data_IF_197012000832
#
_entry.id   IF_197012000832
#
_cell.length_a   1.000
_cell.length_b   1.000
_cell.length_c   1.000
_cell.angle_alpha   90.00
_cell.angle_beta   90.00
_cell.angle_gamma   90.00
#
_symmetry.space_group_name_H-M   'P 1'
#
loop_
_entity.id
_entity.type
_entity.pdbx_description
1 polymer ?
#
# COMPACT_ATOMS: atom_id res chain seq x y z
N UNK A 1 -28.80 -1.13 -2.42
CA UNK A 1 -29.42 -2.16 -3.73
C UNK A 1 -30.38 -2.02 -3.63
N UNK A 2 -31.89 -1.79 -3.17
CA UNK A 2 -32.85 -1.26 -4.09
C UNK A 2 -32.89 0.04 -5.17
N UNK A 3 -31.72 1.21 -4.37
CA UNK A 3 -31.75 2.22 -4.67
C UNK A 3 -30.85 2.52 -6.76
N UNK A 4 -29.75 1.44 -5.95
CA UNK A 4 -29.01 1.35 -7.62
C UNK A 4 -29.69 0.37 -8.63
N UNK A 5 -30.63 -0.81 -8.33
CA UNK A 5 -31.75 -1.24 -9.01
C UNK A 5 -32.49 -0.23 -9.49
N UNK A 6 -33.38 0.61 -8.80
CA UNK A 6 -34.25 1.51 -9.61
C UNK A 6 -33.63 2.87 -10.67
N UNK A 7 -32.08 3.38 -9.78
CA UNK A 7 -31.27 4.22 -10.93
C UNK A 7 -31.14 3.24 -12.29
N UNK A 8 -30.30 1.81 -12.33
CA UNK A 8 -30.05 1.75 -13.46
C UNK A 8 -31.06 1.22 -14.31
N UNK A 9 -32.81 1.11 -13.91
CA UNK A 9 -33.93 0.98 -14.43
C UNK A 9 -34.09 2.44 -15.11
N UNK A 10 -33.57 3.11 -14.19
CA UNK A 10 -34.06 4.50 -14.91
C UNK A 10 -33.43 5.25 -15.89
N UNK A 11 -31.96 5.16 -16.09
CA UNK A 11 -31.16 4.78 -17.35
C UNK A 11 -31.66 3.98 -17.92
N UNK A 12 -32.03 2.74 -17.98
CA UNK A 12 -31.93 2.07 -19.08
C UNK A 12 -33.65 2.73 -19.65
N UNK A 13 -34.44 2.88 -19.00
CA UNK A 13 -35.81 3.14 -19.95
C UNK A 13 -35.65 4.63 -20.16
N UNK A 14 -34.93 5.65 -19.92
CA UNK A 14 -34.82 6.97 -20.31
C UNK A 14 -33.67 6.68 -22.00
N UNK A 15 -32.79 5.74 -22.07
CA UNK A 15 -32.62 5.32 -22.96
C UNK A 15 -32.89 4.54 -24.27
N UNK A 16 -34.01 4.07 -23.58
CA UNK A 16 -34.60 3.53 -24.44
C UNK A 16 -35.50 4.46 -25.81
N UNK A 17 -35.77 5.56 -24.94
CA UNK A 17 -36.58 6.32 -25.45
C UNK A 17 -35.94 6.89 -26.44
N UNK A 18 -34.50 7.37 -26.55
CA UNK A 18 -33.71 7.58 -27.59
C UNK A 18 -33.06 7.34 -28.26
N UNK A 19 -32.29 8.25 -29.18
CA UNK A 19 -31.65 7.65 -30.71
C UNK A 19 -30.67 6.75 -30.03
N UNK A 20 -30.18 5.60 -30.29
CA UNK A 20 -29.38 4.87 -30.04
C UNK A 20 -27.85 5.02 -30.11
N UNK A 21 -26.98 5.31 -29.67
CA UNK A 21 -26.04 5.73 -28.96
C UNK A 21 -25.11 4.08 -28.49
N UNK A 22 -24.56 3.26 -29.34
CA UNK A 22 -24.27 2.06 -29.20
C UNK A 22 -23.54 1.63 -27.95
N UNK A 23 -22.22 2.86 -27.95
CA UNK A 23 -21.58 2.97 -26.40
C UNK A 23 -22.22 3.00 -25.36
N UNK A 24 -23.04 3.76 -24.86
CA UNK A 24 -24.24 4.39 -24.02
C UNK A 24 -25.00 2.89 -23.61
N UNK A 25 -25.74 2.25 -24.57
CA UNK A 25 -26.29 1.11 -24.83
C UNK A 25 -25.64 -0.05 -24.05
N UNK A 26 -24.50 -0.64 -24.72
CA UNK A 26 -23.97 -1.30 -23.80
C UNK A 26 -23.44 -1.04 -22.18
N UNK A 27 -22.84 0.28 -22.30
CA UNK A 27 -22.21 0.43 -20.88
C UNK A 27 -23.69 0.46 -20.26
N UNK A 28 -25.22 0.87 -20.42
CA UNK A 28 -26.25 0.42 -19.30
C UNK A 28 -26.78 -1.29 -19.12
N UNK A 29 -25.94 -1.48 -20.22
CA UNK A 29 -26.57 -3.48 -20.06
C UNK A 29 -25.00 -4.29 -19.23
N UNK A 30 -24.15 -3.43 -19.07
CA UNK A 30 -22.98 -3.78 -17.90
C UNK A 30 -23.44 -3.42 -16.72
N UNK A 31 -24.63 -1.89 -16.28
CA UNK A 31 -25.03 -1.27 -15.25
C UNK A 31 -25.94 -2.73 -14.81
N UNK A 32 -27.26 -3.05 -15.57
CA UNK A 32 -27.89 -3.93 -15.57
C UNK A 32 -27.47 -5.19 -14.80
N UNK A 33 -26.13 -6.11 -15.68
CA UNK A 33 -25.95 -6.67 -14.99
C UNK A 33 -25.17 -7.12 -13.47
N UNK A 34 -24.43 -5.20 -13.07
CA UNK A 34 -23.62 -4.89 -11.99
C UNK A 34 -24.91 -5.01 -11.03
N UNK A 35 -26.01 -4.00 -11.43
CA UNK A 35 -27.67 -4.13 -10.49
C UNK A 35 -27.89 -5.26 -10.20
N UNK A 36 -28.51 -6.28 -10.71
CA UNK A 36 -28.85 -7.82 -10.65
C UNK A 36 -27.56 -8.42 -9.84
N UNK A 37 -26.33 -8.65 -9.95
CA UNK A 37 -25.58 -8.83 -9.20
C UNK A 37 -25.90 -8.72 -7.28
N UNK A 38 -25.91 -7.24 -7.34
CA UNK A 38 -26.59 -6.52 -5.92
C UNK A 38 -28.35 -6.61 -5.28
N UNK A 39 -28.57 -6.77 -6.13
CA UNK A 39 -30.41 -7.07 -6.02
C UNK A 39 -30.34 -8.01 -4.84
N UNK A 40 -31.03 -7.69 -3.40
CA UNK A 40 -31.85 -8.37 -2.84
C UNK A 40 -30.56 -8.44 -1.83
N UNK A 41 -29.09 -7.92 -1.90
CA UNK A 41 -28.42 -8.42 -0.93
C UNK A 41 -27.99 -7.99 0.39
N UNK A 42 -29.06 -7.33 0.94
CA UNK A 42 -28.95 -6.49 2.17
C UNK A 42 -30.27 -7.20 2.50
N UNK A 43 -31.01 -7.98 2.28
CA UNK A 43 -33.06 -8.49 2.67
C UNK A 43 -32.57 -10.07 2.36
N UNK A 44 -32.36 -10.85 3.50
CA UNK A 44 -31.94 -10.78 5.05
C UNK A 44 -30.59 -10.32 5.17
N UNK A 45 -30.24 -9.58 5.98
CA UNK A 45 -28.68 -8.70 6.35
C UNK A 45 -27.75 -10.28 6.03
N UNK A 46 -27.16 -9.81 5.39
CA UNK A 46 -26.13 -10.98 4.49
C UNK A 46 -25.05 -11.40 5.66
N UNK A 47 -24.54 -12.84 5.98
CA UNK A 47 -23.37 -13.14 6.74
C UNK A 47 -22.11 -12.91 6.05
N UNK A 48 -20.57 -13.04 7.01
CA UNK A 48 -19.47 -13.12 6.38
C UNK A 48 -19.29 -13.55 5.06
N UNK A 49 -19.54 -14.70 4.65
CA UNK A 49 -19.30 -15.33 3.20
C UNK A 49 -20.04 -14.62 2.35
N UNK A 50 -21.75 -13.88 2.36
CA UNK A 50 -22.15 -13.26 1.75
C UNK A 50 -21.45 -12.11 1.29
N UNK A 51 -21.41 -11.43 2.52
CA UNK A 51 -20.79 -9.74 2.41
C UNK A 51 -19.06 -10.14 1.59
N UNK A 52 -18.58 -11.25 1.73
CA UNK A 52 -17.15 -11.37 0.97
C UNK A 52 -17.20 -11.27 -0.69
N UNK A 53 -18.20 -12.63 -1.03
CA UNK A 53 -18.73 -12.44 -2.35
C UNK A 53 -18.98 -11.44 -3.14
N UNK A 54 -19.72 -10.59 -2.33
CA UNK A 54 -20.05 -9.16 -2.74
C UNK A 54 -19.03 -8.20 -3.31
N UNK A 55 -17.63 -8.50 -2.35
CA UNK A 55 -16.56 -7.71 -2.89
C UNK A 55 -16.06 -8.37 -4.05
N UNK A 56 -16.66 -8.96 -4.87
CA UNK A 56 -15.86 -9.46 -5.82
C UNK A 56 -17.16 -9.46 -7.30
N UNK A 57 -17.74 -8.63 -7.59
CA UNK A 57 -18.45 -8.45 -8.71
C UNK A 57 -17.93 -9.06 -10.17
N UNK A 58 -18.42 -9.50 -10.89
CA UNK A 58 -18.24 -9.66 -12.18
C UNK A 58 -17.27 -8.58 -13.12
N UNK A 59 -16.15 -8.53 -13.27
CA UNK A 59 -15.47 -8.04 -14.50
C UNK A 59 -16.39 -7.07 -15.73
N UNK A 60 -16.32 -5.52 -15.43
CA UNK A 60 -16.77 -5.07 -16.55
C UNK A 60 -16.21 -4.35 -17.40
N UNK A 61 -16.81 -3.96 -19.16
CA UNK A 61 -15.92 -3.34 -19.06
C UNK A 61 -15.74 -1.22 -19.23
N UNK A 62 -16.64 -0.93 -18.65
CA UNK A 62 -16.77 0.15 -17.79
C UNK A 62 -16.44 0.50 -16.48
N UNK A 63 -14.86 -0.49 -16.10
CA UNK A 63 -14.69 -0.52 -14.68
C UNK A 63 -13.41 -0.46 -14.86
N UNK A 64 -12.20 0.29 -13.96
CA UNK A 64 -11.26 0.64 -13.94
C UNK A 64 -10.30 -0.27 -14.27
N UNK A 65 -9.25 0.13 -15.00
CA UNK A 65 -8.11 -1.56 -14.63
C UNK A 65 -7.69 -1.67 -13.29
N UNK A 66 -7.76 -2.50 -12.68
CA UNK A 66 -7.20 -2.84 -11.30
C UNK A 66 -8.31 -2.23 -10.40
N UNK A 67 -9.34 -1.80 -10.19
CA UNK A 67 -10.09 -0.91 -9.47
C UNK A 67 -11.72 -1.96 -9.91
N UNK A 68 -12.66 -2.09 -8.95
CA UNK A 68 -13.82 -1.94 -9.49
C UNK A 68 -15.12 -0.57 -9.28
N UNK A 69 -14.24 0.55 -10.24
CA UNK A 69 -14.84 2.24 -9.70
C UNK A 69 -15.03 1.75 -11.22
N UNK A 70 -16.32 2.55 -11.40
CA UNK A 70 -16.91 2.76 -12.88
C UNK A 70 -16.22 3.92 -13.84
N UNK A 71 -15.90 4.28 -15.02
CA UNK A 71 -15.71 4.94 -15.98
C UNK A 71 -16.73 5.68 -16.51
N UNK A 72 -16.57 7.08 -15.71
CA UNK A 72 -17.47 7.96 -16.97
C UNK A 72 -17.61 7.41 -18.60
N UNK A 73 -18.60 7.88 -19.08
CA UNK A 73 -18.52 7.61 -20.38
C UNK A 73 -18.39 8.93 -21.18
N UNK A 74 -17.34 9.09 -21.58
CA UNK A 74 -16.97 10.16 -22.60
C UNK A 74 -17.50 10.41 -23.98
N UNK A 75 -18.62 10.45 -24.04
CA UNK A 75 -19.47 10.10 -25.39
C UNK A 75 -20.18 11.31 -26.02
N UNK A 76 -19.59 12.43 -25.50
CA UNK A 76 -19.77 13.68 -26.24
C UNK A 76 -20.14 13.89 -27.89
N UNK A 77 -18.67 14.28 -28.79
CA UNK A 77 -18.83 13.74 -30.21
C UNK A 77 -19.72 13.02 -30.86
N UNK A 78 -19.91 11.50 -29.96
CA UNK A 78 -20.04 10.70 -30.76
C UNK A 78 -22.35 10.93 -30.79
N UNK A 79 -22.90 11.17 -29.96
CA UNK A 79 -23.53 12.07 -29.37
C UNK A 79 -24.20 13.04 -30.47
N UNK A 80 -22.69 14.16 -30.31
CA UNK A 80 -23.20 15.25 -31.27
C UNK A 80 -23.16 14.62 -33.02
N UNK A 81 -22.67 13.42 -33.51
CA UNK A 81 -22.69 12.80 -34.86
C UNK A 81 -23.99 12.45 -34.77
N UNK A 82 -24.55 11.49 -34.03
CA UNK A 82 -25.90 10.64 -34.16
C UNK A 82 -27.55 11.85 -34.18
N UNK A 83 -27.15 12.64 -33.35
CA UNK A 83 -28.38 13.87 -33.06
C UNK A 83 -28.64 14.76 -33.39
N UNK A 84 -27.22 15.13 -34.39
CA UNK A 84 -26.67 16.94 -34.03
C UNK A 84 -26.42 17.51 -33.00
N UNK A 85 -25.36 19.10 -33.12
CA UNK A 85 -24.66 19.54 -31.86
C UNK A 85 -25.53 19.96 -30.78
N UNK A 86 -26.79 19.90 -30.79
CA UNK A 86 -27.56 20.89 -29.64
C UNK A 86 -28.16 19.67 -29.23
N UNK A 87 -29.13 18.56 -29.70
CA UNK A 87 -29.69 17.74 -29.30
C UNK A 87 -28.52 16.49 -28.63
N UNK A 88 -27.87 16.26 -29.44
CA UNK A 88 -26.65 15.73 -28.90
C UNK A 88 -25.57 16.32 -27.54
N UNK A 89 -25.43 17.48 -27.51
CA UNK A 89 -25.01 17.68 -26.41
C UNK A 89 -25.97 17.90 -25.48
N UNK A 90 -26.86 17.97 -25.42
CA UNK A 90 -28.05 17.89 -24.73
C UNK A 90 -28.25 15.96 -24.13
N UNK A 91 -28.53 15.03 -24.97
CA UNK A 91 -28.64 13.97 -24.58
C UNK A 91 -27.28 13.34 -23.62
N UNK A 92 -25.83 13.20 -24.41
CA UNK A 92 -24.63 12.92 -23.36
C UNK A 92 -24.92 14.05 -22.24
N UNK A 93 -25.27 15.02 -22.06
CA UNK A 93 -25.24 15.94 -20.66
C UNK A 93 -26.69 14.64 -19.57
N UNK A 94 -27.80 14.48 -20.09
CA UNK A 94 -28.50 13.95 -19.18
C UNK A 94 -27.77 12.17 -19.30
N UNK A 95 -27.55 11.84 -20.42
CA UNK A 95 -26.42 9.95 -19.78
C UNK A 95 -25.91 10.53 -18.73
N UNK A 96 -25.06 11.67 -18.96
CA UNK A 96 -24.11 11.53 -17.68
C UNK A 96 -24.85 11.99 -16.60
N UNK A 97 -25.78 12.07 -16.39
CA UNK A 97 -26.62 12.55 -15.06
C UNK A 97 -27.23 11.39 -14.33
N UNK A 98 -27.82 10.22 -15.36
CA UNK A 98 -28.15 8.99 -15.06
C UNK A 98 -27.02 8.34 -14.66
N UNK A 99 -25.60 8.45 -15.17
CA UNK A 99 -24.56 7.43 -15.13
C UNK A 99 -24.28 8.29 -13.55
N UNK A 100 -24.00 9.45 -13.20
CA UNK A 100 -23.40 9.78 -12.36
C UNK A 100 -24.75 9.51 -11.08
N UNK A 101 -26.16 8.88 -11.17
CA UNK A 101 -26.86 8.51 -10.33
C UNK A 101 -26.74 7.25 -9.91
N UNK A 102 -26.12 6.56 -11.08
CA UNK A 102 -25.86 5.32 -10.88
C UNK A 102 -24.37 4.74 -10.05
N UNK A 103 -23.17 5.90 -10.22
CA UNK A 103 -22.69 5.25 -9.67
C UNK A 103 -22.32 5.64 -8.03
N UNK A 104 -23.30 7.02 -8.11
CA UNK A 104 -23.78 7.31 -6.43
C UNK A 104 -24.46 5.87 -5.56
N UNK A 105 -25.04 5.09 -6.42
CA UNK A 105 -25.78 4.31 -5.52
C UNK A 105 -25.16 3.38 -5.59
N UNK A 106 -24.21 3.07 -6.22
CA UNK A 106 -23.28 1.54 -6.71
C UNK A 106 -21.93 1.78 -5.23
N UNK A 107 -21.36 3.38 -5.42
CA UNK A 107 -20.28 3.38 -4.51
C UNK A 107 -20.98 3.53 -3.12
N UNK A 108 -22.39 3.51 -2.32
CA UNK A 108 -23.17 3.44 -1.18
C UNK A 108 -23.52 1.75 -1.20
N UNK A 109 -23.67 1.04 -2.57
CA UNK A 109 -23.79 -0.11 -1.96
C UNK A 109 -22.80 -0.70 -1.37
N UNK A 110 -21.39 -0.27 -1.83
CA UNK A 110 -19.93 -0.54 -1.73
C UNK A 110 -19.32 -0.36 -0.19
N UNK A 111 -20.21 0.48 0.35
CA UNK A 111 -19.52 1.23 1.36
C UNK A 111 -20.25 0.91 2.56
N UNK A 112 -21.82 -0.11 2.21
CA UNK A 112 -22.53 -0.58 3.01
C UNK A 112 -21.87 -2.01 3.18
N UNK A 113 -21.31 -2.57 2.16
CA UNK A 113 -20.60 -3.95 1.97
C UNK A 113 -19.26 -3.64 2.94
N UNK A 114 -18.31 -2.68 2.64
CA UNK A 114 -17.13 -2.46 3.36
C UNK A 114 -17.77 -2.24 4.86
N UNK A 115 -18.80 -1.69 5.65
CA UNK A 115 -18.52 -1.08 6.17
C UNK A 115 -19.39 -2.52 7.23
N UNK A 116 -20.25 -3.56 6.75
CA UNK A 116 -20.92 -4.45 6.95
C UNK A 116 -19.82 -5.85 7.68
N UNK A 117 -18.41 -5.73 6.23
CA UNK A 117 -17.80 -6.38 6.84
C UNK A 117 -16.74 -5.93 8.22
N UNK A 118 -16.58 -5.17 8.10
CA UNK A 118 -15.95 -4.17 8.99
C UNK A 118 -16.88 -4.51 10.55
N UNK A 119 -17.67 -4.54 10.62
CA UNK A 119 -18.43 -5.07 11.75
C UNK A 119 -18.39 -6.31 12.11
N UNK A 120 -18.24 -7.11 11.38
CA UNK A 120 -18.70 -8.46 11.34
C UNK A 120 -17.05 -9.16 12.13
N UNK A 121 -15.78 -8.21 11.27
CA UNK A 121 -14.65 -8.71 11.89
C UNK A 121 -14.37 -8.18 12.93
N UNK A 122 -15.14 -7.03 13.42
CA UNK A 122 -14.98 -6.68 14.85
C UNK A 122 -14.69 -7.10 16.13
N UNK A 123 -16.71 -7.91 15.73
CA UNK A 123 -17.21 -9.06 16.62
C UNK A 123 -16.31 -10.07 16.90
N UNK A 124 -15.41 -10.70 15.88
CA UNK A 124 -14.43 -12.29 15.90
C UNK A 124 -13.04 -11.26 16.74
N UNK A 125 -12.44 -10.10 16.27
CA UNK A 125 -11.41 -9.61 16.90
C UNK A 125 -11.51 -9.22 18.44
N UNK A 126 -13.09 -8.69 18.86
CA UNK A 126 -13.57 -8.55 20.39
C UNK A 126 -13.43 -9.98 21.32
N UNK A 127 -14.31 -11.08 20.42
CA UNK A 127 -14.24 -12.02 21.02
C UNK A 127 -12.78 -12.92 21.09
N UNK A 128 -11.70 -12.54 19.69
CA UNK A 128 -10.80 -13.36 20.37
C UNK A 128 -9.32 -12.54 21.14
N UNK A 129 -9.78 -11.35 21.57
CA UNK A 129 -9.04 -10.29 22.49
C UNK A 129 -9.56 -10.88 23.83
N UNK A 130 -11.15 -11.28 23.88
CA UNK A 130 -12.18 -11.71 25.15
C UNK A 130 -10.91 -13.26 25.81
N UNK A 131 -10.75 -14.00 23.94
CA UNK A 131 -10.14 -15.29 24.67
C UNK A 131 -8.42 -15.22 24.80
N UNK A 132 -8.31 -14.46 24.66
CA UNK A 132 -6.80 -14.21 24.95
C UNK A 132 -6.08 -13.60 26.06
N UNK A 133 -7.29 -13.17 26.63
CA UNK A 133 -7.57 -12.61 27.63
C UNK A 133 -7.36 -13.65 29.09
N UNK A 134 -8.52 -13.76 28.77
CA UNK A 134 -8.94 -14.90 29.48
C UNK A 134 -7.66 -16.47 29.48
N UNK A 135 -6.85 -16.51 28.69
CA UNK A 135 -5.87 -17.32 28.60
C UNK A 135 -4.86 -16.92 29.18
N UNK A 136 -4.61 -15.87 29.36
CA UNK A 136 -3.63 -14.74 30.16
C UNK A 136 -2.25 -14.77 29.09
N UNK A 137 -2.51 -14.77 27.65
CA UNK A 137 -1.28 -14.90 26.49
C UNK A 137 -1.32 -13.53 25.70
N UNK A 138 -0.67 -13.01 25.55
CA UNK A 138 -0.32 -11.86 24.56
C UNK A 138 0.42 -12.87 23.29
N UNK A 139 -0.06 -12.34 22.20
CA UNK A 139 1.07 -12.04 21.04
C UNK A 139 1.94 -11.56 20.38
N UNK A 140 2.58 -11.02 19.37
CA UNK A 140 3.62 -10.69 19.17
C UNK A 140 3.19 -9.11 18.84
N UNK A 141 2.65 -8.77 18.22
CA UNK A 141 1.51 -7.58 17.72
C UNK A 141 1.11 -6.85 19.64
N UNK A 142 0.52 -7.79 20.24
CA UNK A 142 -0.14 -7.64 21.52
C UNK A 142 1.05 -6.53 22.29
N UNK A 143 2.26 -7.46 22.20
CA UNK A 143 3.45 -7.33 23.12
C UNK A 143 4.09 -5.30 22.94
N UNK A 144 4.00 -5.28 21.09
CA UNK A 144 4.38 -4.10 20.76
C UNK A 144 2.91 -3.12 21.21
N UNK A 145 1.96 -3.29 21.39
CA UNK A 145 0.75 -2.54 21.42
C UNK A 145 0.47 -2.24 22.93
N UNK A 146 1.07 -3.30 23.48
CA UNK A 146 0.62 -2.57 25.17
C UNK A 146 1.66 -2.00 25.69
N UNK A 147 3.02 -2.58 25.25
CA UNK A 147 4.02 -1.84 25.79
C UNK A 147 4.14 0.14 24.92
N UNK A 148 3.57 0.39 24.01
CA UNK A 148 3.21 1.49 22.83
C UNK A 148 2.60 2.55 24.13
N UNK A 149 0.86 1.46 24.65
CA UNK A 149 -0.17 1.84 25.43
C UNK A 149 0.82 2.53 27.04
N UNK A 150 2.18 1.52 27.39
CA UNK A 150 2.34 1.86 28.08
C UNK A 150 3.21 3.20 28.26
N UNK A 151 3.94 3.14 27.67
CA UNK A 151 5.22 4.38 26.93
C UNK A 151 3.89 5.71 26.76
N UNK A 152 2.88 5.47 25.78
CA UNK A 152 2.32 6.49 25.27
C UNK A 152 1.48 7.36 26.87
N UNK A 153 0.35 6.34 27.16
CA UNK A 153 -0.78 6.44 28.04
C UNK A 153 -0.38 7.04 29.62
N UNK A 154 1.16 6.08 30.29
CA UNK A 154 1.58 6.23 31.36
C UNK A 154 2.69 7.23 31.35
N UNK A 155 2.30 8.42 31.73
CA UNK A 155 3.44 9.47 31.83
C UNK A 155 4.87 8.86 33.27
N UNK A 156 4.67 8.03 34.16
CA UNK A 156 4.94 7.59 35.31
C UNK A 156 6.16 6.25 34.47
N UNK A 157 5.30 5.21 33.97
CA UNK A 157 6.31 4.38 33.24
C UNK A 157 7.31 5.05 32.05
N UNK A 158 6.96 5.84 31.44
CA UNK A 158 7.53 6.40 30.40
C UNK A 158 8.61 7.23 31.05
N UNK A 159 8.43 8.07 32.27
CA UNK A 159 9.86 8.56 32.97
C UNK A 159 10.63 7.88 33.79
N UNK A 160 10.08 6.73 34.29
CA UNK A 160 11.09 5.74 34.54
C UNK A 160 12.12 4.88 33.34
N UNK A 161 11.05 4.61 31.94
CA UNK A 161 12.10 4.22 30.98
C UNK A 161 13.03 5.31 30.79
N UNK A 162 13.01 6.57 30.61
CA UNK A 162 13.91 7.71 30.17
C UNK A 162 14.84 8.43 30.98
N UNK A 163 14.84 7.88 32.68
CA UNK A 163 15.66 7.96 33.43
C UNK A 163 16.32 6.64 33.10
N UNK A 164 15.93 5.33 32.62
CA UNK A 164 16.51 4.32 32.41
C UNK A 164 17.26 4.30 31.73
N UNK A 165 17.14 4.69 30.63
CA UNK A 165 17.58 4.56 29.20
C UNK A 165 18.13 5.99 28.43
N UNK A 166 19.06 6.18 28.92
CA UNK A 166 19.93 7.41 28.83
C UNK A 166 20.48 7.77 27.48
N UNK A 167 20.62 6.66 26.59
CA UNK A 167 20.68 6.08 25.56
C UNK A 167 20.66 4.93 24.59
N UNK A 168 19.81 5.19 23.12
CA UNK A 168 19.19 3.79 22.85
C UNK A 168 19.66 3.91 21.57
N UNK A 169 20.06 3.02 21.23
CA UNK A 169 21.11 2.30 19.73
C UNK A 169 20.03 1.31 18.93
N UNK A 170 19.81 1.73 17.51
CA UNK A 170 18.71 1.02 17.13
C UNK A 170 19.55 0.42 15.54
N UNK A 171 19.59 -0.78 15.39
CA UNK A 171 20.22 -1.13 13.89
C UNK A 171 19.25 -1.26 13.06
N UNK A 172 18.99 -1.36 11.82
CA UNK A 172 18.41 -2.09 10.98
C UNK A 172 17.19 -0.71 10.47
N UNK A 173 17.04 0.32 10.97
CA UNK A 173 16.16 1.31 11.00
C UNK A 173 15.08 1.46 10.14
N UNK A 174 15.32 0.85 9.08
CA UNK A 174 14.52 0.93 7.57
C UNK A 174 13.44 -0.79 8.23
N UNK A 175 13.61 -1.61 8.55
CA UNK A 175 13.04 -2.47 9.29
C UNK A 175 11.89 -2.53 10.28
N UNK A 176 12.09 -1.16 10.89
CA UNK A 176 11.12 -0.81 11.92
C UNK A 176 10.00 -0.23 11.74
N UNK A 177 8.23 -0.75 12.03
CA UNK A 177 7.44 -0.24 11.57
C UNK A 177 6.80 0.97 12.99
N UNK A 178 5.95 1.70 12.58
CA UNK A 178 5.21 2.82 13.25
C UNK A 178 5.53 3.24 14.36
N UNK A 179 5.25 2.10 15.52
CA UNK A 179 4.25 1.40 16.61
C UNK A 179 5.81 1.93 17.43
N UNK A 180 6.80 0.86 16.81
CA UNK A 180 8.02 1.17 16.84
C UNK A 180 9.25 2.04 17.00
N UNK A 181 8.61 2.86 16.36
CA UNK A 181 9.15 4.22 15.91
C UNK A 181 8.58 5.44 17.09
N UNK A 182 7.28 5.08 17.40
CA UNK A 182 6.75 6.11 18.42
C UNK A 182 7.42 5.48 20.13
N UNK A 183 7.59 4.09 20.13
CA UNK A 183 7.72 3.38 21.37
C UNK A 183 9.35 3.89 21.62
N UNK A 184 10.11 4.13 20.86
CA UNK A 184 11.45 4.25 20.66
C UNK A 184 11.73 5.62 21.15
N UNK A 185 10.82 7.03 20.19
CA UNK A 185 10.56 8.02 20.29
C UNK A 185 10.34 9.03 21.56
N UNK A 186 9.07 8.41 22.01
CA UNK A 186 8.22 8.25 22.97
C UNK A 186 9.47 8.35 24.44
N UNK A 187 10.19 7.39 24.27
CA UNK A 187 11.40 6.65 25.49
C UNK A 187 12.55 7.94 25.27
N UNK A 188 12.81 8.43 24.38
CA UNK A 188 14.34 9.08 23.68
C UNK A 188 13.99 10.51 24.32
N UNK A 189 12.44 11.11 24.29
CA UNK A 189 11.85 12.38 24.46
C UNK A 189 12.16 12.78 25.53
N UNK A 190 12.52 14.51 25.90
CA UNK A 190 12.30 14.75 26.77
C UNK A 190 10.79 15.58 26.95
N UNK A 191 10.15 15.60 26.21
CA UNK A 191 8.64 15.95 25.95
C UNK A 191 8.08 15.39 25.15
N UNK A 192 6.87 15.24 25.06
CA UNK A 192 5.87 14.23 24.28
C UNK A 192 5.42 14.85 23.55
N UNK A 193 5.25 14.99 22.30
CA UNK A 193 4.14 15.64 21.48
C UNK A 193 2.90 14.34 20.69
N UNK A 194 1.47 15.32 20.59
CA UNK A 194 0.64 13.97 20.20
C UNK A 194 1.37 13.24 18.91
N UNK A 195 1.96 13.80 17.73
CA UNK A 195 2.66 12.82 16.99
C UNK A 195 4.04 12.52 17.29
N UNK A 196 4.63 11.22 17.39
CA UNK A 196 5.88 10.54 17.81
C UNK A 196 7.32 11.68 17.39
N UNK A 197 6.73 12.07 15.86
CA UNK A 197 8.16 12.21 14.93
C UNK A 197 8.37 14.57 15.49
N UNK A 198 6.97 14.86 16.07
CA UNK A 198 7.25 16.10 16.96
C UNK A 198 7.88 15.90 18.41
N UNK A 199 7.94 14.96 19.04
CA UNK A 199 8.49 15.05 20.09
C UNK A 199 9.83 15.69 20.23
N UNK A 200 10.30 15.91 21.27
CA UNK A 200 11.76 17.00 21.54
C UNK A 200 12.35 15.81 22.22
N UNK A 201 13.36 14.96 21.16
CA UNK A 201 14.43 14.32 21.94
C UNK A 201 15.61 15.05 22.92
N UNK A 202 15.60 14.17 24.03
CA UNK A 202 16.99 14.40 24.68
C UNK A 202 18.29 14.47 24.26
N UNK A 203 19.40 15.56 23.91
CA UNK A 203 19.84 15.39 23.40
C UNK A 203 20.98 13.82 23.68
N UNK A 204 21.55 13.52 22.21
CA UNK A 204 22.60 11.92 22.39
C UNK A 204 21.77 10.88 22.69
N UNK A 205 20.41 11.02 22.89
CA UNK A 205 19.47 9.87 23.36
C UNK A 205 18.95 8.77 22.15
N UNK A 206 19.10 8.99 21.44
CA UNK A 206 18.80 8.01 20.17
C UNK A 206 19.66 8.21 18.85
N UNK A 207 20.43 6.94 18.81
CA UNK A 207 20.99 6.49 17.53
C UNK A 207 20.51 5.75 17.01
N UNK A 208 20.46 5.98 15.53
CA UNK A 208 19.77 5.19 14.65
C UNK A 208 20.67 4.58 13.47
N UNK A 209 20.74 3.49 12.54
CA UNK A 209 21.51 2.83 11.98
C UNK A 209 20.40 2.23 10.69
N UNK A 210 20.64 2.65 9.50
CA UNK A 210 19.55 2.09 8.44
C UNK A 210 20.11 2.34 6.85
N UNK A 211 19.53 1.39 6.37
CA UNK A 211 19.62 1.70 4.48
C UNK A 211 18.24 1.67 4.07
N UNK A 212 17.52 2.71 3.85
CA UNK A 212 16.51 2.39 2.82
C UNK A 212 16.25 1.61 1.72
N UNK A 213 17.33 1.29 0.81
CA UNK A 213 17.42 0.73 -0.07
C UNK A 213 17.63 -0.78 -0.03
N UNK A 214 17.23 -1.01 1.69
CA UNK A 214 17.53 -2.46 2.04
C UNK A 214 16.28 -2.64 3.09
N UNK A 215 15.52 -1.99 2.68
CA UNK A 215 13.90 -2.50 3.36
C UNK A 215 13.10 -3.05 2.58
N UNK A 216 13.25 -4.78 2.77
CA UNK A 216 12.38 -5.65 2.41
C UNK A 216 11.39 -6.41 3.30
N UNK A 217 11.39 -6.08 4.23
CA UNK A 217 10.28 -6.78 5.31
C UNK A 217 9.13 -5.69 5.30
N UNK A 218 8.61 -5.45 4.02
CA UNK A 218 7.05 -4.47 4.07
C UNK A 218 5.71 -5.28 4.10
N UNK A 219 6.11 -6.66 3.86
CA UNK A 219 4.94 -7.37 4.43
C UNK A 219 4.53 -8.10 5.46
N UNK A 220 6.09 -7.19 6.91
CA UNK A 220 5.73 -7.43 8.31
C UNK A 220 5.41 -5.91 8.84
N UNK A 221 5.00 -5.04 7.84
CA UNK A 221 5.06 -3.65 8.05
C UNK A 221 5.73 -2.35 8.69
N UNK A 222 6.62 -3.06 8.33
CA UNK A 222 8.15 -2.17 8.09
C UNK A 222 7.32 -0.99 6.84
N UNK A 223 7.92 0.20 7.44
CA UNK A 223 7.17 1.19 6.32
C UNK A 223 8.51 2.29 5.83
N UNK A 224 8.95 2.34 4.87
CA UNK A 224 10.32 3.30 4.23
C UNK A 224 9.72 4.89 4.89
N UNK A 225 8.61 4.77 4.81
CA UNK A 225 7.82 6.29 5.63
C UNK A 225 8.25 6.80 6.96
N UNK A 226 8.36 5.78 7.91
CA UNK A 226 8.64 5.55 9.43
C UNK A 226 9.78 6.07 9.12
N UNK A 227 11.09 5.37 8.35
CA UNK A 227 12.21 5.87 8.04
C UNK A 227 12.18 7.23 7.99
N UNK A 228 11.76 7.74 6.61
CA UNK A 228 11.86 9.02 6.30
C UNK A 228 11.20 10.09 7.47
N UNK A 229 10.30 9.90 8.40
CA UNK A 229 9.91 10.53 9.21
C UNK A 229 10.51 10.66 10.29
N UNK A 230 11.91 9.39 10.90
CA UNK A 230 12.00 9.70 11.57
C UNK A 230 14.04 10.61 11.24
N UNK A 231 14.29 10.36 9.77
CA UNK A 231 14.82 11.17 9.50
C UNK A 231 14.91 12.29 9.52
N UNK A 232 13.64 13.00 9.03
CA UNK A 232 13.29 14.66 8.84
C UNK A 232 12.79 14.83 10.21
N UNK A 233 12.76 13.94 11.54
CA UNK A 233 12.93 14.80 12.82
C UNK A 233 13.90 14.97 13.11
N UNK A 234 14.71 13.96 12.84
CA UNK A 234 16.25 14.13 13.32
C UNK A 234 16.97 15.55 12.78
N UNK A 235 16.62 15.42 11.33
CA UNK A 235 17.21 16.89 10.57
C UNK A 235 16.49 18.46 11.24
N UNK A 236 15.60 18.24 11.62
CA UNK A 236 14.85 19.74 11.87
C UNK A 236 14.94 19.51 13.32
N UNK A 237 15.27 19.17 14.37
CA UNK A 237 15.97 19.46 15.33
C UNK A 237 17.28 19.30 15.86
N UNK A 238 17.82 18.70 15.19
CA UNK A 238 19.47 18.81 14.51
C UNK A 238 20.21 18.61 13.49
N UNK A 239 20.10 20.18 12.66
CA UNK A 239 20.46 19.67 11.43
C UNK A 239 22.18 19.53 11.13
N UNK A 240 22.01 18.36 10.21
CA UNK A 240 23.72 18.02 9.88
C UNK A 240 23.79 16.69 10.78
N UNK A 241 22.97 16.65 11.45
CA UNK A 241 23.26 15.27 12.42
C UNK A 241 22.96 13.61 11.60
N UNK A 242 22.19 14.00 10.42
CA UNK A 242 22.58 12.97 9.66
C UNK A 242 23.75 12.69 8.73
N UNK A 243 24.35 11.23 9.16
CA UNK A 243 25.35 11.09 8.52
C UNK A 243 25.16 9.75 7.61
N UNK A 244 25.92 10.21 6.49
CA UNK A 244 25.87 9.22 5.07
C UNK A 244 27.34 8.49 5.27
N UNK A 245 27.03 7.13 5.32
CA UNK A 245 28.71 6.18 5.33
C UNK A 245 28.37 5.88 3.71
N UNK A 246 29.09 6.26 2.58
CA UNK A 246 29.49 5.47 1.39
C UNK A 246 30.42 4.39 1.30
N UNK A 247 31.97 4.41 2.24
CA UNK A 247 33.03 3.56 2.47
C UNK A 247 32.82 1.90 2.65
N UNK A 248 32.69 1.38 1.69
CA UNK A 248 32.45 0.02 1.81
C UNK A 248 33.65 -1.21 2.03
N UNK A 249 33.61 -1.54 3.03
CA UNK A 249 34.87 -2.45 3.35
C UNK A 249 34.79 -3.81 3.78
N UNK A 250 33.71 -4.10 2.80
CA UNK A 250 32.99 -5.70 2.76
C UNK A 250 33.39 -6.12 1.09
N UNK A 251 33.35 -5.22 0.06
CA UNK A 251 33.23 -5.70 -1.04
C UNK A 251 34.84 -5.09 -1.79
N UNK A 252 34.52 -5.89 -3.06
CA UNK A 252 36.07 -5.28 -4.17
C UNK A 252 35.34 -4.29 -4.86
N UNK A 253 36.05 -3.35 -5.52
CA UNK A 253 35.57 -2.34 -6.25
C UNK A 253 34.96 -2.55 -7.45
N UNK A 254 34.70 -3.78 -8.06
CA UNK A 254 34.22 -4.42 -9.53
C UNK A 254 32.81 -5.27 -8.99
N UNK A 255 32.67 -5.32 -7.67
CA UNK A 255 31.29 -5.82 -7.32
C UNK A 255 30.17 -4.30 -6.92
N UNK A 256 31.30 -3.69 -6.25
CA UNK A 256 30.20 -2.14 -5.85
C UNK A 256 30.05 -1.59 -7.23
N UNK A 257 30.66 -1.60 -8.39
CA UNK A 257 30.78 -0.43 -9.59
C UNK A 257 29.97 -1.67 -10.30
N UNK A 258 29.25 -2.64 -10.27
CA UNK A 258 28.53 -3.71 -11.23
C UNK A 258 27.37 -3.56 -10.31
N UNK A 259 26.84 -2.79 -8.74
CA UNK A 259 25.66 -2.99 -8.06
C UNK A 259 25.30 -1.57 -8.44
N UNK A 260 26.38 -0.61 -7.92
CA UNK A 260 26.08 1.05 -9.01
C UNK A 260 25.60 0.63 -9.82
N UNK A 261 25.98 0.47 -10.69
CA UNK A 261 25.78 0.36 -12.03
C UNK A 261 23.72 -0.17 -12.45
N UNK A 262 23.98 -1.45 -11.72
CA UNK A 262 22.91 -2.09 -11.89
C UNK A 262 21.65 -1.37 -10.98
N UNK A 263 21.83 -0.81 -9.98
CA UNK A 263 20.70 0.00 -8.77
C UNK A 263 20.57 1.08 -9.09
N UNK A 264 21.29 2.38 -9.35
CA UNK A 264 21.35 3.49 -9.37
C UNK A 264 20.06 4.23 -10.13
N UNK A 265 19.62 3.36 -11.65
CA UNK A 265 18.49 3.93 -12.13
C UNK A 265 17.27 3.52 -11.85
N UNK A 266 16.76 2.20 -10.94
CA UNK A 266 15.62 1.72 -10.26
C UNK A 266 15.87 2.25 -9.09
N UNK A 267 16.49 2.87 -8.47
CA UNK A 267 16.17 3.52 -7.08
C UNK A 267 16.36 4.77 -6.87
N UNK A 268 16.50 5.13 -8.26
CA UNK A 268 16.85 7.10 -8.31
C UNK A 268 15.05 7.34 -9.01
N UNK A 269 14.30 6.51 -8.96
CA UNK A 269 12.44 6.78 -9.62
C UNK A 269 12.34 7.66 -8.44
N UNK A 270 10.92 7.99 -9.08
CA UNK A 270 10.04 8.58 -8.41
C UNK A 270 9.29 8.05 -7.11
N UNK A 271 9.11 8.29 -6.33
CA UNK A 271 8.87 7.33 -4.98
C UNK A 271 9.87 6.40 -4.26
N UNK A 272 11.29 6.34 -5.16
CA UNK A 272 12.07 5.18 -4.49
C UNK A 272 13.00 6.35 -3.13
N UNK A 273 13.69 5.68 -2.17
CA UNK A 273 14.01 6.03 -1.28
C UNK A 273 16.28 6.83 -2.02
N UNK A 274 15.90 7.09 -3.12
CA UNK A 274 17.04 7.60 -3.73
C UNK A 274 18.10 6.45 -3.35
N UNK A 275 19.06 6.68 -4.42
CA UNK A 275 20.45 5.68 -4.19
C UNK A 275 21.65 6.58 -4.12
N UNK A 276 22.84 5.89 -3.32
CA UNK A 276 23.82 6.45 -2.96
C UNK A 276 24.92 5.35 -3.02
N UNK A 277 25.72 5.58 -4.48
CA UNK A 277 26.88 4.86 -4.42
C UNK A 277 27.53 4.67 -3.33
N UNK A 278 28.33 3.21 -3.48
CA UNK A 278 29.06 2.48 -2.59
C UNK A 278 30.59 2.79 -2.56
N UNK A 279 31.47 3.06 -2.21
CA UNK A 279 33.35 3.21 -3.02
C UNK A 279 33.97 2.23 -2.03
N UNK A 280 34.58 1.34 -2.41
CA UNK A 280 35.10 0.58 -2.23
C UNK A 280 36.56 0.81 -1.05
N UNK A 281 36.93 0.70 -0.23
CA UNK A 281 37.88 1.19 0.88
C UNK A 281 38.89 -0.13 0.89
N UNK A 282 38.78 -1.42 0.22
CA UNK A 282 39.57 -2.17 -0.24
C UNK A 282 40.64 -2.36 -1.61
N UNK A 283 41.86 -2.89 -1.63
CA UNK A 283 42.49 -2.50 -3.07
C UNK A 283 41.92 -4.02 -4.05
N UNK A 284 41.71 -3.02 -5.45
CA UNK A 284 41.96 -4.31 -6.61
C UNK A 284 42.55 -5.85 -6.28
N UNK A 285 42.07 -6.69 -7.01
CA UNK A 285 42.83 -7.71 -6.58
C UNK A 285 44.20 -8.27 -7.70
N UNK A 286 44.87 -8.31 -7.20
CA UNK A 286 46.66 -8.38 -7.94
C UNK A 286 46.03 -9.47 -8.82
N UNK A 287 45.01 -10.35 -9.01
CA UNK A 287 44.56 -11.64 -10.39
C UNK A 287 43.47 -11.00 -10.98
N UNK A 288 43.09 -11.30 -12.38
CA UNK A 288 42.59 -10.65 -13.46
C UNK A 288 41.32 -12.02 -13.43
N UNK A 289 41.06 -12.55 -11.71
CA UNK A 289 39.61 -13.25 -11.79
C UNK A 289 38.26 -12.56 -12.22
N UNK A 290 36.97 -12.42 -12.60
CA UNK A 290 35.90 -12.03 -12.24
C UNK A 290 35.41 -12.04 -10.84
N UNK A 291 34.75 -11.08 -10.50
CA UNK A 291 34.18 -11.23 -9.18
C UNK A 291 32.92 -10.71 -9.25
N UNK A 292 32.39 -10.67 -10.82
CA UNK A 292 30.71 -10.72 -10.80
C UNK A 292 30.53 -11.21 -11.73
N UNK A 293 29.39 -12.27 -12.20
CA UNK A 293 29.48 -13.03 -13.57
C UNK A 293 27.91 -12.67 -13.99
N UNK A 294 27.19 -12.50 -14.88
CA UNK A 294 25.31 -12.53 -15.65
C UNK A 294 25.57 -13.88 -15.91
N UNK A 295 24.63 -14.21 -15.53
CA UNK A 295 23.94 -15.31 -16.16
C UNK A 295 22.34 -14.79 -16.76
N UNK A 296 22.57 -15.07 -18.42
CA UNK A 296 21.26 -14.60 -18.85
C UNK A 296 20.05 -15.73 -18.97
N UNK A 297 19.05 -16.19 -18.22
CA UNK A 297 18.07 -16.91 -17.85
C UNK A 297 17.32 -17.15 -19.34
N UNK A 298 17.32 -17.54 -20.19
CA UNK A 298 16.26 -17.87 -21.63
C UNK A 298 14.93 -18.55 -21.32
N UNK A 299 13.67 -17.26 -20.73
CA UNK A 299 12.23 -18.11 -20.79
C UNK A 299 11.53 -18.13 -21.82
N UNK A 300 10.24 -18.87 -22.02
CA UNK A 300 9.51 -18.26 -23.05
C UNK A 300 8.51 -17.18 -22.62
N UNK A 301 8.17 -16.49 -23.45
CA UNK A 301 7.09 -14.62 -22.89
C UNK A 301 5.89 -15.52 -22.66
N UNK A 302 5.58 -15.43 -21.20
CA UNK A 302 4.36 -15.51 -20.34
C UNK A 302 4.41 -16.80 -19.46
N UNK A 303 6.24 -17.04 -19.34
CA UNK A 303 6.22 -18.61 -18.13
C UNK A 303 5.45 -18.14 -16.79
N UNK A 304 5.13 -19.29 -16.46
CA UNK A 304 4.62 -19.28 -14.82
C UNK A 304 6.00 -19.31 -13.98
N UNK A 305 5.61 -18.19 -13.20
CA UNK A 305 6.89 -17.69 -12.06
C UNK A 305 7.77 -19.38 -11.50
N UNK A 306 6.71 -19.88 -11.02
CA UNK A 306 7.93 -21.68 -11.18
C UNK A 306 8.77 -21.99 -11.90
N UNK A 307 8.02 -22.18 -12.96
CA UNK A 307 9.02 -22.47 -14.64
C UNK A 307 10.44 -21.30 -14.62
N UNK A 308 10.50 -19.98 -14.34
CA UNK A 308 11.25 -19.43 -13.94
C UNK A 308 11.91 -19.32 -13.22
N UNK A 309 11.72 -19.86 -12.31
CA UNK A 309 12.51 -20.16 -10.59
C UNK A 309 13.28 -21.74 -10.78
N UNK A 310 12.52 -22.34 -11.75
CA UNK A 310 13.01 -23.79 -12.16
C UNK A 310 14.25 -23.69 -12.92
N UNK A 311 14.19 -22.88 -14.06
CA UNK A 311 15.23 -22.03 -14.98
C UNK A 311 16.57 -21.40 -13.94
N UNK A 312 15.92 -20.49 -13.61
CA UNK A 312 16.91 -20.03 -12.72
C UNK A 312 17.45 -20.86 -11.92
N UNK A 313 17.08 -21.87 -10.91
CA UNK A 313 17.93 -22.23 -10.07
C UNK A 313 18.59 -23.37 -10.96
N UNK A 314 18.62 -24.16 -12.38
CA UNK A 314 18.91 -25.00 -12.90
C UNK A 314 20.40 -24.34 -13.29
N UNK A 315 20.47 -22.83 -13.85
CA UNK A 315 21.11 -22.01 -14.44
C UNK A 315 22.60 -21.94 -13.65
N UNK A 316 21.71 -21.64 -12.44
CA UNK A 316 23.03 -21.19 -11.02
C UNK A 316 23.50 -22.81 -10.43
N UNK A 317 23.03 -23.82 -10.62
CA UNK A 317 22.95 -25.13 -10.58
C UNK A 317 24.62 -25.34 -11.13
N UNK A 318 24.47 -25.14 -12.73
CA UNK A 318 25.60 -25.24 -13.66
C UNK A 318 26.87 -24.54 -12.98
N UNK A 319 26.31 -23.55 -13.10
CA UNK A 319 27.66 -22.65 -12.44
C UNK A 319 28.64 -23.58 -11.00
N UNK A 320 28.35 -23.82 -10.05
CA UNK A 320 28.29 -24.06 -8.90
C UNK A 320 28.93 -25.44 -9.68
#
# INVERSE_FOLDING_TARGET
>A
DIDLVEAVADFRRWIAGQPVEPKTLEVVGELETLANFYAGSFDPPPDFRRLWALTHPIRLSCMRRNTFDLIRPRRKSAWEKLAGRDLGGRLNEEAGQYFERVDHCYRVVLGRIATALVASLSVVLDDYAAFKRAAAVLDFDDLLERARALVRDHDPVRRALVARYRQIFVDEFQDTDPIQSEILFLIAAEDRAPQWKDSVLRPGSLFMVGDPKQAIYRFRGADVGSYAQARSAIERQWPGNIVQITANFRSRPDILTYVNRCFETPLSGAGQPGYVPLAATIDPPANELPCAARITVDVPPNSRSEHIRDAEAEAVAELC
#
